data_IF_066036832612
#
_entry.id   IF_066036832612
#
_cell.length_a   1.000
_cell.length_b   1.000
_cell.length_c   1.000
_cell.angle_alpha   90.00
_cell.angle_beta   90.00
_cell.angle_gamma   90.00
#
_symmetry.space_group_name_H-M   'P 1'
#
loop_
_entity.id
_entity.type
_entity.pdbx_description
1 polymer ?
#
# COMPACT_ATOMS: atom_id res chain seq x y z
N UNK A 1 -3.98 13.30 -12.57
CA UNK A 1 -4.20 12.83 -11.54
C UNK A 1 -4.84 11.08 -11.79
N UNK A 2 -3.58 10.35 -11.86
CA UNK A 2 -3.96 8.76 -11.98
C UNK A 2 -4.70 8.38 -10.50
N UNK A 3 -5.91 7.26 -10.59
CA UNK A 3 -6.56 6.73 -9.81
C UNK A 3 -6.62 5.45 -9.67
N UNK A 4 -5.48 5.27 -8.93
CA UNK A 4 -5.47 3.20 -8.61
C UNK A 4 -6.21 3.12 -7.00
N UNK A 5 -6.86 2.17 -7.52
CA UNK A 5 -8.13 1.69 -6.53
C UNK A 5 -7.75 -0.26 -6.96
N UNK A 6 -8.53 -0.81 -5.53
CA UNK A 6 -8.57 -2.13 -5.11
C UNK A 6 -9.60 -2.14 -5.28
N UNK A 7 -10.82 -3.34 -5.86
CA UNK A 7 -12.14 -3.57 -5.03
C UNK A 7 -12.12 -5.45 -4.20
N UNK A 8 -12.34 -5.18 -2.99
CA UNK A 8 -12.08 -6.27 -2.05
C UNK A 8 -13.26 -7.56 -2.51
N UNK A 9 -14.48 -6.76 -2.58
CA UNK A 9 -15.28 -7.99 -3.11
C UNK A 9 -14.97 -8.86 -4.78
N UNK A 10 -14.40 -8.02 -5.62
CA UNK A 10 -13.49 -8.43 -6.54
C UNK A 10 -12.60 -9.22 -6.51
N UNK A 11 -12.23 -8.61 -5.69
CA UNK A 11 -10.18 -8.64 -5.53
C UNK A 11 -10.04 -8.54 -6.92
N UNK A 12 -9.92 -6.94 -7.59
CA UNK A 12 -9.73 -6.82 -8.77
C UNK A 12 -9.26 -5.55 -8.52
N UNK A 13 -7.61 -5.10 -9.25
CA UNK A 13 -7.36 -4.02 -9.32
C UNK A 13 -7.64 -3.45 -10.59
N UNK A 14 -7.79 -2.24 -10.20
CA UNK A 14 -7.70 -0.84 -11.41
C UNK A 14 -5.83 -0.29 -10.90
N UNK A 15 -4.70 -0.51 -11.47
CA UNK A 15 -3.85 0.09 -11.23
C UNK A 15 -2.99 0.33 -12.42
N UNK A 16 -2.71 2.13 -12.60
CA UNK A 16 -1.52 2.66 -13.74
C UNK A 16 -0.37 2.31 -12.99
N UNK A 17 0.53 1.72 -14.51
CA UNK A 17 2.11 1.58 -13.65
C UNK A 17 2.72 2.79 -13.03
N UNK A 18 3.11 2.96 -11.93
CA UNK A 18 3.95 4.08 -11.36
C UNK A 18 6.02 3.61 -11.38
N UNK A 19 6.26 4.75 -11.09
CA UNK A 19 8.02 4.64 -10.98
C UNK A 19 8.20 4.03 -9.26
N UNK A 20 7.62 3.92 -8.68
CA UNK A 20 7.91 4.00 -7.38
C UNK A 20 7.14 2.64 -7.16
N UNK A 21 6.19 2.15 -7.24
CA UNK A 21 5.62 0.32 -6.81
C UNK A 21 4.94 -0.56 -7.96
N UNK A 22 4.75 -1.76 -7.39
CA UNK A 22 4.15 -2.57 -8.20
C UNK A 22 3.00 -2.92 -7.12
N UNK A 23 1.94 -3.30 -7.89
CA UNK A 23 0.51 -3.49 -6.61
C UNK A 23 0.69 -4.72 -7.07
N UNK A 24 0.63 -5.60 -5.88
CA UNK A 24 0.51 -7.12 -5.78
C UNK A 24 -1.31 -7.32 -5.08
N UNK A 25 -2.07 -7.63 -5.77
CA UNK A 25 -3.20 -7.98 -5.04
C UNK A 25 -4.10 -9.44 -5.38
N UNK A 26 -3.33 -10.81 -6.27
CA UNK A 26 -3.88 -12.23 -6.05
C UNK A 26 -2.97 -12.74 -4.54
N UNK A 27 -2.72 -11.59 -3.43
CA UNK A 27 -2.37 -12.44 -2.29
C UNK A 27 -3.43 -12.70 -1.36
N UNK A 28 -3.65 -14.25 -0.84
CA UNK A 28 -4.80 -14.17 0.02
C UNK A 28 -4.49 -13.17 1.33
N UNK A 29 -3.79 -12.73 1.90
CA UNK A 29 -3.27 -11.96 2.74
C UNK A 29 -3.85 -10.42 2.50
N UNK A 30 -4.31 -9.92 1.15
CA UNK A 30 -5.09 -8.92 0.47
C UNK A 30 -3.66 -8.23 -0.11
N UNK A 31 -4.34 -6.07 -0.50
CA UNK A 31 -3.28 -5.51 -1.08
C UNK A 31 -1.99 -5.43 -0.44
N UNK A 32 -1.01 -5.76 -1.19
CA UNK A 32 0.29 -5.19 -1.25
C UNK A 32 1.12 -3.99 -2.35
N UNK A 33 1.99 -3.75 -1.72
CA UNK A 33 2.59 -2.43 -2.36
C UNK A 33 4.38 -3.20 -2.46
N UNK A 34 4.78 -3.33 -3.78
CA UNK A 34 6.21 -3.86 -3.59
C UNK A 34 7.28 -2.63 -3.99
N UNK A 35 7.83 -1.47 -3.61
CA UNK A 35 8.64 -0.66 -3.80
C UNK A 35 9.57 -0.72 -4.55
N UNK A 36 9.92 -0.30 -6.16
CA UNK A 36 10.97 -0.75 -7.15
C UNK A 36 11.85 -0.30 -6.88
N UNK A 37 12.51 0.50 -5.93
CA UNK A 37 13.69 0.82 -5.95
C UNK A 37 14.43 0.22 -4.68
N UNK A 38 13.97 -0.34 -3.17
CA UNK A 38 14.43 -1.24 -2.94
C UNK A 38 13.68 -2.46 -2.55
N UNK A 39 13.03 -2.39 -3.50
CA UNK A 39 12.15 -4.01 -3.16
C UNK A 39 11.26 -4.64 -2.00
N UNK A 40 11.52 -3.30 -1.21
CA UNK A 40 10.56 -4.00 0.16
C UNK A 40 8.58 -3.60 -0.23
N UNK A 41 8.64 -4.31 0.85
CA UNK A 41 6.95 -4.32 0.57
C UNK A 41 6.46 -3.58 1.83
N UNK A 42 5.26 -2.57 1.32
CA UNK A 42 4.14 -2.34 1.94
C UNK A 42 2.73 -3.22 2.29
N UNK A 43 2.93 -3.23 3.09
CA UNK A 43 1.57 -4.42 3.57
C UNK A 43 0.18 -3.57 4.11
N UNK A 44 -1.02 -3.31 3.18
CA UNK A 44 -2.13 -2.84 3.15
C UNK A 44 -2.93 -3.51 4.35
N UNK A 45 -3.04 -4.45 4.63
CA UNK A 45 -3.70 -5.81 5.18
C UNK A 45 -3.80 -4.79 6.94
N UNK A 46 -5.12 -4.46 7.22
CA UNK A 46 -5.63 -3.76 9.01
C UNK A 46 -5.43 -4.85 9.60
N UNK A 47 -5.01 -6.23 9.52
CA UNK A 47 -5.00 -6.99 10.33
C UNK A 47 -3.15 -7.66 10.56
N UNK A 48 -2.40 -7.18 9.43
CA UNK A 48 -1.19 -7.56 9.64
C UNK A 48 -0.64 -6.88 10.81
N UNK A 49 0.29 -7.27 11.62
CA UNK A 49 1.20 -6.98 12.92
C UNK A 49 1.55 -5.92 12.46
N UNK A 50 2.24 -5.56 10.82
CA UNK A 50 3.64 -4.29 10.87
C UNK A 50 2.97 -4.54 9.11
N UNK A 51 3.47 -3.11 9.13
CA UNK A 51 2.98 -2.33 7.48
C UNK A 51 3.94 -2.76 6.45
N UNK A 52 4.65 -3.63 6.85
CA UNK A 52 6.46 -4.09 5.93
C UNK A 52 7.57 -3.18 6.51
N UNK A 53 8.57 -3.62 6.25
CA UNK A 53 9.87 -3.34 6.58
C UNK A 53 9.81 -1.60 6.25
N UNK A 54 10.85 -0.49 6.76
CA UNK A 54 10.89 0.97 6.54
C UNK A 54 9.46 1.43 6.14
N UNK A 55 8.66 1.11 6.83
CA UNK A 55 6.66 1.67 6.75
C UNK A 55 6.36 1.72 7.75
N UNK A 56 5.66 2.77 7.90
CA UNK A 56 5.10 3.54 9.07
C UNK A 56 3.72 3.36 8.54
N UNK A 57 2.57 2.47 9.87
CA UNK A 57 1.19 2.97 9.33
C UNK A 57 0.65 3.40 10.63
N UNK A 58 -0.49 4.86 10.21
CA UNK A 58 -0.51 6.21 11.35
C UNK A 58 -2.00 5.88 10.54
N UNK A 59 -3.34 5.89 11.84
CA UNK A 59 -4.47 5.43 11.52
C UNK A 59 -5.00 7.05 11.99
N UNK A 60 -5.78 8.16 10.87
CA UNK A 60 -6.40 9.07 10.75
C UNK A 60 -7.78 9.29 11.22
N UNK A 61 -8.09 10.06 12.01
CA UNK A 61 -9.50 10.09 12.32
C UNK A 61 -9.99 10.98 11.04
N UNK A 62 -11.45 10.44 10.92
CA UNK A 62 -12.14 10.99 9.34
C UNK A 62 -13.48 11.09 9.73
N UNK A 63 -14.27 12.03 9.76
CA UNK A 63 -15.98 11.90 9.54
C UNK A 63 -16.30 11.38 8.60
N UNK A 64 -15.42 11.53 7.10
CA UNK A 64 -15.99 11.40 5.88
C UNK A 64 -15.81 9.56 5.10
N UNK A 65 -14.98 9.21 5.94
CA UNK A 65 -14.47 8.13 5.62
C UNK A 65 -14.49 7.02 6.96
N UNK A 66 -14.50 5.62 6.55
CA UNK A 66 -14.92 4.90 7.65
C UNK A 66 -13.49 4.15 8.19
N UNK A 67 -12.43 4.57 7.23
CA UNK A 67 -11.14 4.08 7.81
C UNK A 67 -10.17 5.14 7.14
N UNK A 68 -9.44 5.83 7.38
CA UNK A 68 -8.38 6.55 6.66
C UNK A 68 -6.94 6.17 7.35
N UNK A 69 -6.07 5.69 6.47
CA UNK A 69 -4.93 5.25 7.02
C UNK A 69 -3.90 5.66 6.19
N UNK A 70 -3.14 6.07 6.63
CA UNK A 70 -1.26 6.61 5.88
C UNK A 70 -0.44 5.90 6.10
N UNK A 71 0.45 5.29 5.04
CA UNK A 71 1.30 4.67 4.76
C UNK A 71 2.77 5.32 4.22
N UNK A 72 3.62 5.68 5.06
CA UNK A 72 4.56 6.39 4.85
C UNK A 72 5.65 5.32 4.74
N UNK A 73 6.13 5.16 3.66
CA UNK A 73 7.76 4.18 3.51
C UNK A 73 9.02 4.98 2.94
N UNK A 74 9.84 5.08 3.85
CA UNK A 74 11.24 5.53 3.84
C UNK A 74 12.12 4.87 3.33
N UNK A 75 12.81 5.35 1.44
CA UNK A 75 13.70 4.46 0.80
C UNK A 75 14.66 5.26 1.42
N UNK A 76 16.00 5.10 1.56
CA UNK A 76 17.68 5.57 1.62
C UNK A 76 17.80 6.30 0.61
N UNK A 77 18.18 7.13 0.52
CA UNK A 77 18.41 8.16 -0.57
C UNK A 77 20.13 7.48 -1.01
N UNK A 78 20.43 7.28 -2.59
CA UNK A 78 21.85 6.88 -3.20
C UNK A 78 22.62 7.90 -2.94
N UNK A 79 23.53 7.98 -1.79
CA UNK A 79 24.89 9.14 -2.00
C UNK A 79 25.49 8.50 -3.18
#
# INVERSE_FOLDING_TARGET
MAKNYYNWESQSVYSNSTSNYIVIADNPSGLLFKNKKDRKLVVVDPWAPTAGDNTSRTSVYSAMYLQFVLYDHVTRRKT
#
